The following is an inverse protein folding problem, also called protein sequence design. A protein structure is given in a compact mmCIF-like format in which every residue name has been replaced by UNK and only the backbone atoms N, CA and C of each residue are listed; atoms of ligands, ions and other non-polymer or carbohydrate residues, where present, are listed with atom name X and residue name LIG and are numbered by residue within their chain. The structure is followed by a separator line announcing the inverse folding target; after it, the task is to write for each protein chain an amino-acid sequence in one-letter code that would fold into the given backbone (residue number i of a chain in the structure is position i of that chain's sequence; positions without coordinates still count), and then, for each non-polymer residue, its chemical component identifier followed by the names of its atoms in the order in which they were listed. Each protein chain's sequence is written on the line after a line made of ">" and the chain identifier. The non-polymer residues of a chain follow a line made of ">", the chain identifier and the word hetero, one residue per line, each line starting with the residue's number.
data_IF_743419960059
#
_entry.id   IF_743419960059
#
_cell.length_a   1.000
_cell.length_b   1.000
_cell.length_c   1.000
_cell.angle_alpha   90.00
_cell.angle_beta   90.00
_cell.angle_gamma   90.00
#
_symmetry.space_group_name_H-M   'P 1'
#
loop_
_entity.id
_entity.type
_entity.pdbx_description
1 polymer ?
#
# COMPACT_ATOMS: atom_id res chain seq x y z
N UNK A 1 16.16 1.46 -10.84
CA UNK A 1 16.54 2.26 -9.72
C UNK A 1 15.60 2.47 -8.01
N UNK A 2 15.75 2.53 -6.81
CA UNK A 2 14.93 2.43 -6.01
C UNK A 2 13.73 3.56 -6.51
N UNK A 3 12.35 3.50 -5.95
CA UNK A 3 11.16 4.70 -5.94
C UNK A 3 10.52 5.29 -4.96
N UNK A 4 10.82 6.35 -4.49
CA UNK A 4 9.85 6.71 -3.09
C UNK A 4 8.76 7.17 -3.69
N UNK A 5 7.91 5.87 -2.80
CA UNK A 5 6.28 6.07 -3.11
C UNK A 5 5.64 6.65 -1.67
N UNK A 6 4.87 7.79 -1.55
CA UNK A 6 4.32 8.03 -0.34
C UNK A 6 3.68 9.58 -0.35
N UNK A 7 2.60 9.11 0.03
CA UNK A 7 1.47 10.30 0.52
C UNK A 7 1.65 10.73 2.09
N UNK A 8 1.69 11.75 2.11
CA UNK A 8 1.48 12.47 3.37
C UNK A 8 1.42 13.59 3.66
N UNK A 9 0.70 14.69 4.59
CA UNK A 9 0.01 15.39 5.02
C UNK A 9 -0.32 16.74 4.11
N UNK A 10 -0.71 15.78 2.62
CA UNK A 10 -1.85 16.66 1.51
C UNK A 10 -0.47 16.95 0.01
N UNK A 11 1.02 15.90 0.31
CA UNK A 11 1.39 15.74 -0.50
C UNK A 11 1.75 14.61 -1.12
N UNK A 12 2.30 13.70 -2.50
CA UNK A 12 2.05 12.67 -2.54
C UNK A 12 3.38 12.84 -3.49
N UNK A 13 4.28 11.51 -3.61
CA UNK A 13 5.19 11.07 -4.61
C UNK A 13 3.99 11.78 -6.23
N UNK A 14 5.11 11.51 -7.44
CA UNK A 14 4.89 12.27 -8.92
C UNK A 14 3.64 11.12 -9.14
N UNK A 15 4.00 9.62 -9.21
CA UNK A 15 3.36 8.28 -9.38
C UNK A 15 1.91 8.14 -8.51
N UNK A 16 1.59 8.90 -7.29
CA UNK A 16 0.67 8.67 -6.63
C UNK A 16 -0.62 9.79 -6.24
N UNK A 17 -1.59 9.02 -6.73
CA UNK A 17 -2.92 9.84 -6.62
C UNK A 17 -3.70 9.50 -5.45
N UNK A 18 -3.96 10.34 -4.38
CA UNK A 18 -5.22 10.22 -3.05
C UNK A 18 -6.00 10.44 -2.96
N UNK A 19 -7.01 9.32 -2.37
CA UNK A 19 -8.48 9.68 -2.62
C UNK A 19 -8.72 9.05 -0.71
N UNK A 20 -10.36 9.55 -1.16
CA UNK A 20 -10.78 9.21 0.48
C UNK A 20 -11.48 8.19 0.42
N UNK A 21 -11.23 7.19 1.80
CA UNK A 21 -12.51 6.15 1.59
C UNK A 21 -13.95 6.61 1.72
N UNK A 22 -14.39 5.81 1.23
CA UNK A 22 -15.94 6.15 1.98
C UNK A 22 -15.82 5.04 3.48
N UNK A 23 -16.30 6.02 4.08
CA UNK A 23 -16.94 5.04 5.52
C UNK A 23 -17.65 4.45 5.66
N UNK A 24 -17.56 3.08 6.03
CA UNK A 24 -18.98 2.21 6.50
C UNK A 24 -19.38 1.85 5.31
N UNK A 25 -18.46 1.44 4.33
CA UNK A 25 -19.03 1.30 2.56
C UNK A 25 -18.87 -0.19 2.81
N UNK A 26 -19.96 -1.18 2.09
CA UNK A 26 -19.70 -2.56 1.74
C UNK A 26 -18.64 -2.96 1.43
N UNK A 27 -18.03 -2.56 0.21
CA UNK A 27 -16.35 -2.65 -0.18
C UNK A 27 -15.57 -1.61 0.02
N UNK A 28 -14.70 -2.31 0.84
CA UNK A 28 -13.08 -1.88 0.97
C UNK A 28 -13.02 -0.81 -0.60
N UNK A 29 -12.47 0.49 0.10
CA UNK A 29 -12.21 1.75 -1.01
C UNK A 29 -11.07 1.98 -1.25
N UNK A 30 -10.43 2.32 -2.38
CA UNK A 30 -9.31 2.82 -2.53
C UNK A 30 -8.75 4.35 -1.73
N UNK A 31 -7.79 4.08 -1.16
CA UNK A 31 -6.90 5.46 -0.19
C UNK A 31 -6.13 5.95 -1.32
N UNK A 32 -5.14 5.05 -1.66
CA UNK A 32 -4.04 5.66 -2.50
C UNK A 32 -4.14 5.19 -3.74
N UNK A 33 -4.13 5.39 -5.30
CA UNK A 33 -3.39 4.83 -6.60
C UNK A 33 -2.02 5.34 -6.50
N UNK A 34 -0.89 4.14 -7.53
CA UNK A 34 -0.30 4.09 -7.65
C UNK A 34 0.07 3.66 -8.59
N UNK A 35 0.29 4.95 -9.70
CA UNK A 35 0.80 4.68 -11.29
C UNK A 35 1.77 5.13 -12.19
N UNK A 36 2.24 3.77 -12.22
CA UNK A 36 3.85 4.14 -12.77
C UNK A 36 4.10 5.81 -14.53
N UNK A 37 5.07 6.12 -14.25
CA UNK A 37 4.82 6.72 -15.24
C UNK A 37 5.25 5.83 -16.37
N UNK A 38 4.43 6.76 -18.06
CA UNK A 38 4.35 5.83 -19.58
C UNK A 38 5.64 5.97 -19.65
N UNK A 39 5.83 4.25 -20.25
CA UNK A 39 7.81 3.62 -20.72
C UNK A 39 7.91 3.21 -19.34
N UNK A 40 8.13 3.17 -18.22
CA UNK A 40 8.08 2.69 -16.70
C UNK A 40 7.55 1.52 -16.12
N UNK A 41 8.00 0.83 -15.63
CA UNK A 41 7.19 -0.35 -14.34
C UNK A 41 7.95 -0.14 -13.08
N UNK A 42 7.08 -0.30 -12.08
CA UNK A 42 7.41 -0.44 -10.83
C UNK A 42 7.58 -2.39 -10.29
N UNK A 43 8.13 -2.57 -9.91
CA UNK A 43 8.05 -3.80 -9.49
C UNK A 43 8.03 -3.60 -7.66
N UNK A 44 6.92 -4.38 -7.14
CA UNK A 44 6.90 -3.88 -5.88
C UNK A 44 7.53 -5.69 -5.08
N UNK A 45 8.77 -5.44 -4.33
CA UNK A 45 8.90 -6.63 -4.09
C UNK A 45 8.37 -7.22 -2.58
N UNK A 46 8.52 -8.47 -2.36
CA UNK A 46 7.55 -8.80 -1.14
C UNK A 46 8.97 -9.14 -0.21
N UNK A 47 10.11 -8.77 -0.15
CA UNK A 47 11.30 -8.71 0.79
C UNK A 47 11.72 -7.67 0.37
N UNK A 48 12.39 -7.10 1.93
CA UNK A 48 13.46 -6.12 1.98
C UNK A 48 14.50 -6.94 2.47
N UNK A 49 16.12 -5.82 2.64
CA UNK A 49 16.98 -6.71 3.54
C UNK A 49 16.99 -6.01 5.22
N UNK A 50 15.57 -5.55 5.66
CA UNK A 50 15.23 -5.34 6.90
C UNK A 50 13.93 -6.12 7.77
N UNK A 51 14.53 -6.45 8.67
CA UNK A 51 13.39 -7.47 9.27
C UNK A 51 13.57 -8.89 8.72
N UNK A 52 12.81 -10.25 8.98
CA UNK A 52 12.82 -11.36 8.82
C UNK A 52 11.92 -11.75 8.30
N UNK A 53 10.67 -11.56 8.34
CA UNK A 53 9.47 -11.96 7.27
C UNK A 53 9.41 -11.37 6.02
N UNK A 54 8.72 -12.23 5.24
CA UNK A 54 8.19 -11.44 3.73
C UNK A 54 7.14 -10.61 3.98
N UNK A 55 6.97 -9.71 2.94
CA UNK A 55 5.98 -8.57 2.78
C UNK A 55 6.95 -7.50 2.54
N UNK A 56 5.66 -6.24 1.09
CA UNK A 56 5.86 -4.90 0.94
C UNK A 56 6.10 -4.32 2.66
N UNK A 57 7.04 -3.67 3.34
CA UNK A 57 6.82 -2.42 4.52
C UNK A 57 6.30 -1.63 4.16
N UNK A 58 4.86 -1.36 4.24
CA UNK A 58 4.14 -0.32 4.20
C UNK A 58 4.50 0.79 6.23
N UNK A 59 4.58 2.10 5.81
CA UNK A 59 4.42 2.97 6.91
C UNK A 59 3.56 3.86 7.02
N UNK A 60 2.58 3.87 7.79
CA UNK A 60 1.13 4.47 8.01
C UNK A 60 1.05 4.88 9.28
N UNK A 61 0.34 6.27 9.27
CA UNK A 61 -0.47 6.75 10.11
C UNK A 61 -1.93 7.47 9.52
N UNK A 62 -2.63 6.55 9.76
CA UNK A 62 -4.21 7.33 9.08
C UNK A 62 -5.08 8.14 10.01
N UNK A 63 -5.40 9.19 9.79
CA UNK A 63 -6.32 10.37 10.53
C UNK A 63 -7.32 10.63 9.89
N UNK A 64 -8.44 10.69 10.58
CA UNK A 64 -9.57 11.47 10.52
C UNK A 64 -9.45 12.89 10.24
N UNK A 65 -10.46 13.52 9.97
CA UNK A 65 -11.01 15.17 9.54
C UNK A 65 -10.74 15.72 10.95
N UNK A 66 -10.83 15.08 12.05
CA UNK A 66 -10.60 15.61 13.63
C UNK A 66 -9.30 15.72 14.20
N UNK A 67 -8.78 14.62 13.42
CA UNK A 67 -6.96 14.34 13.52
C UNK A 67 -6.99 13.34 14.47
N UNK A 68 -8.25 12.63 14.46
CA UNK A 68 -8.03 11.22 15.69
C UNK A 68 -7.69 10.34 14.72
N UNK A 69 -6.82 8.98 14.98
CA UNK A 69 -6.40 8.06 14.69
C UNK A 69 -7.85 7.28 13.73
N UNK A 70 -7.82 6.79 12.57
CA UNK A 70 -8.88 5.95 11.97
C UNK A 70 -8.89 4.48 13.14
N UNK A 71 -10.55 4.31 13.17
CA UNK A 71 -10.56 3.19 13.87
C UNK A 71 -9.37 1.72 14.07
N UNK A 72 -8.99 1.15 15.12
CA UNK A 72 -8.27 0.35 14.86
C UNK A 72 -8.21 -0.88 14.04
N UNK A 73 -10.21 -1.33 13.96
CA UNK A 73 -10.29 -2.32 13.05
C UNK A 73 -10.48 -2.33 11.62
N UNK A 74 -9.81 -1.42 11.10
CA UNK A 74 -9.21 -0.21 9.78
C UNK A 74 -8.61 -1.63 9.22
N UNK A 75 -9.31 -2.51 7.77
CA UNK A 75 -8.33 -3.15 6.96
C UNK A 75 -7.51 -2.45 6.04
N UNK A 76 -6.79 -3.13 5.57
CA UNK A 76 -5.69 -2.91 4.82
C UNK A 76 -5.29 -3.65 3.77
N UNK A 77 -4.65 -3.22 2.16
CA UNK A 77 -4.55 -4.19 1.73
C UNK A 77 -4.23 -3.43 0.17
N UNK A 78 -3.55 -4.54 -0.98
CA UNK A 78 -3.13 -4.26 -2.01
C UNK A 78 -3.80 -4.67 -2.99
N UNK A 79 -4.09 -3.91 -4.14
CA UNK A 79 -4.67 -4.23 -5.31
C UNK A 79 -4.49 -4.12 -6.30
N UNK A 80 -4.17 -4.53 -7.64
CA UNK A 80 -3.70 -4.45 -9.19
C UNK A 80 -5.38 -4.32 -9.89
N UNK A 81 -5.28 -3.41 -10.51
CA UNK A 81 -6.26 -3.04 -11.72
C UNK A 81 -4.99 -3.45 -13.06
N UNK A 82 -5.15 -4.43 -13.64
CA UNK A 82 -4.74 -4.68 -14.94
C UNK A 82 -5.18 -3.42 -15.80
N UNK A 83 -4.52 -3.24 -17.18
CA UNK A 83 -4.96 -2.63 -18.28
C UNK A 83 -6.11 -3.29 -18.60
N UNK A 84 -7.15 -2.39 -19.16
CA UNK A 84 -8.63 -3.38 -19.35
C UNK A 84 -9.43 -4.33 -18.78
N UNK A 85 -8.67 -4.03 -17.62
CA UNK A 85 -10.25 -5.07 -16.85
C UNK A 85 -10.86 -4.00 -16.12
N UNK A 86 -11.92 -4.31 -15.84
CA UNK A 86 -13.27 -3.57 -15.13
C UNK A 86 -12.95 -3.15 -13.53
N UNK A 87 -12.44 -4.63 -12.67
CA UNK A 87 -12.13 -4.82 -11.22
C UNK A 87 -10.53 -5.21 -11.37
N UNK A 88 -10.32 -4.33 -10.17
CA UNK A 88 -8.85 -4.57 -9.46
C UNK A 88 -8.81 -5.95 -8.36
N UNK A 89 -7.57 -6.90 -9.23
CA UNK A 89 -7.75 -8.02 -7.99
C UNK A 89 -6.42 -7.66 -6.73
N UNK A 90 -7.00 -8.48 -5.87
CA UNK A 90 -6.22 -8.38 -4.99
C UNK A 90 -4.89 -8.64 -4.89
N UNK A 91 -4.03 -8.15 -4.55
CA UNK A 91 -2.21 -8.97 -4.37
C UNK A 91 -1.71 -8.66 -3.30
N UNK A 92 -2.16 -8.57 -1.78
CA UNK A 92 -1.88 -8.88 -1.01
C UNK A 92 -2.67 -9.80 0.34
N UNK A 93 -1.83 -9.91 1.20
CA UNK A 93 -2.76 -10.47 2.66
C UNK A 93 -3.55 -9.25 3.04
N UNK A 94 -4.37 -9.38 3.11
CA UNK A 94 -5.48 -8.48 3.86
C UNK A 94 -5.24 -8.25 5.37
N UNK A 95 -4.36 -6.72 6.25
CA UNK A 95 -4.21 -6.74 6.82
C UNK A 95 -6.22 -6.54 7.87
N UNK A 96 -6.35 -7.23 8.57
CA UNK A 96 -7.41 -6.74 9.05
C UNK A 96 -7.63 -5.83 10.74
N UNK A 97 -6.94 -5.41 11.13
CA UNK A 97 -6.11 -4.13 12.07
C UNK A 97 -4.83 -3.51 11.66
N UNK A 98 -5.57 -2.13 11.95
CA UNK A 98 -3.95 -0.68 11.61
C UNK A 98 -3.75 -0.56 13.36
N UNK A 99 -4.14 -1.56 14.02
CA UNK A 99 -3.57 -1.25 15.60
C UNK A 99 -1.82 -1.19 15.74
N UNK A 100 -0.81 -1.93 14.85
CA UNK A 100 0.35 -1.37 15.38
C UNK A 100 0.92 0.08 14.22
N UNK A 101 -0.29 0.73 13.17
CA UNK A 101 0.37 1.53 12.80
C UNK A 101 -0.44 2.62 13.65
N UNK A 102 -0.83 2.62 14.64
CA UNK A 102 -1.81 3.64 15.38
C UNK A 102 -0.86 3.69 16.36
N UNK A 103 -0.23 2.23 17.25
CA UNK A 103 0.35 2.17 18.45
C UNK A 103 1.91 2.97 18.25
N UNK A 104 2.07 2.54 16.90
CA UNK A 104 3.72 2.89 16.44
C UNK A 104 3.72 4.12 15.84
N UNK A 105 4.90 5.15 16.03
CA UNK A 105 5.14 6.50 15.23
C UNK A 105 6.13 5.78 13.85
N UNK A 106 6.04 6.86 13.08
CA UNK A 106 6.36 6.28 11.81
C UNK A 106 7.91 5.49 11.88
N UNK A 107 8.81 6.29 12.87
CA UNK A 107 10.10 5.85 12.69
C UNK A 107 9.69 4.53 13.50
N UNK A 108 9.37 4.62 14.76
CA UNK A 108 9.33 3.13 15.02
C UNK A 108 8.78 1.92 14.36
N UNK A 109 7.44 2.60 13.48
CA UNK A 109 7.52 1.49 12.12
C UNK A 109 8.76 0.76 11.73
N UNK A 110 9.64 1.98 11.25
CA UNK A 110 10.58 1.61 10.31
C UNK A 110 12.04 0.40 11.22
N UNK A 111 11.87 0.80 12.32
CA UNK A 111 13.05 0.46 13.37
C UNK A 111 13.10 -1.40 12.60
N UNK A 112 14.16 -1.79 13.02
CA UNK A 112 14.46 -3.24 12.30
C UNK A 112 13.89 -4.12 13.28
N UNK A 113 13.14 -3.77 14.52
CA UNK A 113 12.30 -4.59 15.74
C UNK A 113 10.99 -4.94 15.08
N UNK A 114 10.19 -3.61 14.46
CA UNK A 114 9.17 -3.71 14.16
C UNK A 114 8.70 -3.29 12.88
N UNK A 115 9.46 -3.59 12.02
CA UNK A 115 9.40 -3.46 10.08
C UNK A 115 8.41 -4.48 9.92
N UNK A 116 8.68 -6.04 10.68
CA UNK A 116 8.01 -6.96 10.25
C UNK A 116 6.30 -6.92 10.73
N UNK A 117 5.86 -6.24 11.54
CA UNK A 117 4.71 -6.44 11.68
C UNK A 117 4.03 -5.44 10.91
N UNK A 118 4.67 -4.22 9.94
CA UNK A 118 4.14 -3.48 9.35
C UNK A 118 4.41 -3.56 7.68
N UNK A 119 4.45 -5.01 7.66
CA UNK A 119 4.89 -5.88 5.64
C UNK A 119 3.14 -6.02 5.59
N UNK A 120 3.47 -6.24 4.31
CA UNK A 120 1.69 -6.78 3.31
C UNK A 120 2.95 -8.06 2.86
N UNK A 121 2.11 -8.97 2.99
CA UNK A 121 2.90 -10.21 2.54
C UNK A 121 2.09 -9.95 0.55
N UNK A 122 3.06 -9.55 -0.11
CA UNK A 122 2.11 -9.90 -1.39
C UNK A 122 1.92 -11.09 -2.29
N UNK A 123 0.71 -11.59 -2.75
CA UNK A 123 -0.01 -12.85 -3.28
C UNK A 123 0.16 -12.92 -4.47
N UNK A 124 0.32 -13.88 -5.27
CA UNK A 124 -0.34 -14.45 -6.54
C UNK A 124 -1.67 -13.57 -6.88
N UNK A 125 -2.08 -12.80 -7.85
CA UNK A 125 -3.82 -12.26 -8.25
C UNK A 125 -4.70 -13.02 -7.73
N UNK A 126 -5.61 -13.31 -7.62
CA UNK A 126 -6.91 -14.15 -6.92
C UNK A 126 -7.11 -15.13 -8.80
N UNK A 127 -7.29 -14.61 -9.33
CA UNK A 127 -7.27 -14.93 -10.81
C UNK A 127 -6.27 -16.39 -10.87
N UNK A 128 -5.08 -16.41 -10.60
CA UNK A 128 -3.89 -16.75 -10.54
C UNK A 128 -3.94 -18.68 -10.20
N UNK A 129 -3.82 -19.63 -11.65
CA UNK A 129 -4.07 -21.26 -11.19
C UNK A 129 -2.80 -21.27 -9.75
N UNK A 130 -2.21 -20.76 -9.62
CA UNK A 130 -0.87 -20.99 -8.23
C UNK A 130 -1.20 -19.81 -7.22
N UNK A 131 -2.25 -20.22 -6.30
CA UNK A 131 -2.68 -19.13 -5.23
C UNK A 131 -1.30 -19.18 -4.27
N UNK A 132 -1.16 -17.93 -3.33
CA UNK A 132 0.07 -18.15 -2.73
C UNK A 132 0.82 -16.71 -2.68
N UNK A 133 1.87 -16.65 -1.41
CA UNK A 133 2.75 -15.92 -1.52
C UNK A 133 4.11 -15.79 -2.88
N UNK A 134 4.05 -14.08 -3.71
CA UNK A 134 4.65 -14.48 -4.77
C UNK A 134 5.85 -13.58 -4.24
N UNK A 135 7.30 -13.75 -4.91
CA UNK A 135 8.21 -12.57 -4.94
C UNK A 135 8.39 -11.17 -5.38
N UNK A 136 7.36 -10.75 -5.89
CA UNK A 136 7.38 -9.81 -6.55
C UNK A 136 5.81 -9.83 -7.12
N UNK A 137 5.31 -8.34 -7.21
CA UNK A 137 4.44 -7.82 -7.96
C UNK A 137 4.63 -6.60 -9.00
N UNK A 138 4.69 -6.74 -10.41
CA UNK A 138 5.08 -5.68 -11.62
C UNK A 138 3.70 -5.06 -11.60
N UNK A 139 3.71 -3.94 -11.39
CA UNK A 139 2.71 -2.90 -11.93
C UNK A 139 3.99 -1.86 -12.93
N UNK A 140 2.86 -2.35 -14.39
CA UNK A 140 3.13 -1.45 -15.80
C UNK A 140 3.06 -0.13 -15.39
N UNK A 141 2.68 0.52 -16.69
CA UNK A 141 2.60 1.80 -16.90
C UNK A 141 0.85 2.07 -17.29
N UNK A 142 0.40 1.01 -17.81
CA UNK A 142 -0.69 0.53 -18.41
C UNK A 142 -1.51 -0.16 -17.21
N UNK A 143 -1.19 -0.53 -16.01
CA UNK A 143 -1.69 -0.85 -15.27
C UNK A 143 -1.57 -0.36 -14.26
N UNK A 144 -2.86 -0.51 -12.56
CA UNK A 144 -2.63 0.76 -11.56
C UNK A 144 -2.87 -0.15 -10.47
N UNK A 145 -2.07 0.09 -9.39
CA UNK A 145 -2.14 -0.14 -8.30
C UNK A 145 -2.45 0.67 -7.38
N UNK A 146 -3.31 0.00 -6.21
CA UNK A 146 -4.06 0.61 -5.27
C UNK A 146 -3.73 0.02 -3.50
N UNK A 147 -3.85 0.82 -3.02
CA UNK A 147 -3.83 0.91 -1.39
C UNK A 147 -5.49 0.89 -1.08
N UNK A 148 -5.87 0.10 -1.01
CA UNK A 148 -7.17 -0.08 0.25
C UNK A 148 -7.77 0.05 1.21
N UNK A 149 -8.41 0.57 1.77
CA UNK A 149 -9.00 0.58 3.27
C UNK A 149 -10.55 0.37 3.22
N UNK A 150 -10.52 -0.57 4.38
CA UNK A 150 -11.59 -0.55 4.82
C UNK A 150 -12.13 -0.22 6.05
N UNK A 151 -12.87 1.02 6.77
CA UNK A 151 -13.17 1.87 7.53
C UNK A 151 -14.45 2.33 8.08
N UNK A 152 -14.49 2.19 9.15
CA UNK A 152 -15.83 2.87 9.53
C UNK A 152 -15.91 4.96 9.69
N UNK A 153 -14.07 5.25 9.50
CA UNK A 153 -14.08 6.29 9.54
C UNK A 153 -13.03 7.16 7.81
N UNK A 154 -13.34 8.26 7.85
CA UNK A 154 -13.28 8.72 6.20
C UNK A 154 -12.01 9.57 6.73
N UNK A 155 -10.80 8.97 5.91
CA UNK A 155 -9.42 9.60 6.17
C UNK A 155 -9.39 10.89 5.44
N UNK A 156 -8.17 11.75 6.39
CA UNK A 156 -7.70 12.61 6.00
C UNK A 156 -6.54 12.75 5.75
N UNK A 157 -6.15 13.03 4.15
CA UNK A 157 -4.52 13.03 3.60
C UNK A 157 -4.02 14.31 4.08
N UNK A 158 -4.54 15.38 4.40
CA UNK A 158 -3.86 16.48 5.27
C UNK A 158 -3.64 15.91 6.53
N UNK A 159 -3.56 15.29 7.08
CA UNK A 159 -3.04 15.13 8.38
C UNK A 159 -3.04 12.93 8.41
N UNK A 160 -2.98 12.25 6.98
CA UNK A 160 -3.00 11.17 7.15
C UNK A 160 -1.36 11.03 7.02
N UNK A 161 -1.05 10.09 6.80
CA UNK A 161 0.89 10.00 6.23
C UNK A 161 1.19 8.33 5.82
N UNK A 162 1.10 7.86 4.97
CA UNK A 162 1.76 6.74 3.91
C UNK A 162 3.26 6.10 3.56
N UNK A 163 3.84 6.16 3.81
CA UNK A 163 5.29 5.59 2.98
C UNK A 163 5.33 3.89 2.27
N UNK A 164 5.68 3.65 1.35
CA UNK A 164 6.04 2.23 1.21
C UNK A 164 7.61 2.59 0.93
N UNK A 165 8.48 1.52 1.62
CA UNK A 165 9.77 0.99 1.65
C UNK A 165 10.63 1.15 0.21
N UNK A 166 11.39 2.07 0.11
CA UNK A 166 11.88 2.45 -1.16
C UNK A 166 12.34 1.31 -1.69
N UNK A 167 13.29 0.73 -0.48
CA UNK A 167 14.15 -0.39 -1.30
C UNK A 167 13.21 -1.91 -1.74
N UNK A 168 11.77 -1.63 -1.53
CA UNK A 168 10.68 -2.31 -1.92
C UNK A 168 10.32 -2.33 -3.28
N UNK A 169 10.42 -0.98 -3.87
CA UNK A 169 9.93 -0.55 -4.52
C UNK A 169 11.16 -0.33 -6.08
N UNK A 170 11.39 -1.41 -6.85
CA UNK A 170 12.02 -0.97 -8.04
C UNK A 170 11.76 -0.46 -9.42
N UNK A 171 11.74 0.99 -9.98
CA UNK A 171 11.77 1.39 -10.91
C UNK A 171 12.07 1.21 -11.87
N UNK A 172 11.97 0.63 -13.27
CA UNK A 172 12.46 0.06 -14.75
C UNK A 172 11.92 1.43 -15.52
N UNK A 173 12.54 1.32 -16.70
CA UNK A 173 12.52 1.76 -17.82
C UNK A 173 12.50 1.39 -18.91
N UNK A 174 11.37 1.65 -19.83
CA UNK A 174 11.92 0.24 -21.36
C UNK A 174 13.07 1.40 -21.88
N UNK A 175 14.23 0.55 -21.96
CA UNK A 175 15.58 0.79 -22.70
C UNK A 175 14.95 1.36 -24.16
#
# INVERSE_FOLDING_TARGET
>A
MAEDIFAAQGKSADVVTTYQNEPASPRPTPIMEIAPDQGTFLRLLNRVAKGDEQGIPIFAKLKDSNGDPLPINTSLFLELQPAGMTEAMKVSEVVRSIDQYQTLSISEQRNRDNIDATKLTLMAPETADDGGAVPHVDVRDIDTAYLTAESSAKIDWSKSSVYIESNAVEKHGRR
#
